data_IF_836094731460
#
_entry.id   IF_836094731460
#
_cell.length_a   1.000
_cell.length_b   1.000
_cell.length_c   1.000
_cell.angle_alpha   90.00
_cell.angle_beta   90.00
_cell.angle_gamma   90.00
#
_symmetry.space_group_name_H-M   'P 1'
#
loop_
_entity.id
_entity.type
_entity.pdbx_description
1 polymer ?
#
# COMPACT_ATOMS: atom_id res chain seq x y z
N UNK A 1 -8.13 9.15 -0.95
CA UNK A 1 -6.27 8.69 -1.98
C UNK A 1 -5.32 10.18 -2.16
N UNK A 2 -6.04 10.73 -2.47
CA UNK A 2 -4.97 11.97 -2.02
C UNK A 2 -4.47 12.35 -0.05
N UNK A 3 -5.48 12.09 0.32
CA UNK A 3 -5.04 12.46 1.81
C UNK A 3 -3.72 10.70 2.03
N UNK A 4 -3.71 9.76 1.52
CA UNK A 4 -2.60 8.68 1.37
C UNK A 4 -1.53 9.29 1.11
N UNK A 5 -1.52 9.86 -0.19
CA UNK A 5 -0.29 10.16 -0.28
C UNK A 5 0.62 11.27 -0.03
N UNK A 6 -0.79 12.36 0.67
CA UNK A 6 -0.05 13.57 1.70
C UNK A 6 0.82 12.67 2.79
N UNK A 7 -0.15 11.71 3.58
CA UNK A 7 0.89 10.81 4.35
C UNK A 7 2.11 10.02 4.09
N UNK A 8 2.17 9.98 3.06
CA UNK A 8 3.45 9.21 2.77
C UNK A 8 4.40 10.22 2.45
N UNK A 9 3.91 11.53 1.80
CA UNK A 9 4.98 12.67 1.83
C UNK A 9 5.67 12.78 3.23
N UNK A 10 4.48 13.23 4.56
CA UNK A 10 4.72 13.47 5.49
C UNK A 10 5.64 12.48 6.40
N UNK A 11 5.55 11.36 5.98
CA UNK A 11 6.38 10.18 6.60
C UNK A 11 7.90 10.51 5.77
N UNK A 12 7.99 10.39 4.44
CA UNK A 12 9.24 11.04 3.78
C UNK A 12 9.52 12.09 4.56
N UNK A 13 9.31 12.98 4.55
CA UNK A 13 9.59 14.56 5.93
C UNK A 13 10.37 13.93 6.95
N UNK A 14 9.39 13.28 7.87
CA UNK A 14 9.77 13.18 9.03
C UNK A 14 11.13 11.52 8.97
N UNK A 15 11.55 11.02 7.99
CA UNK A 15 12.44 10.16 7.87
C UNK A 15 13.88 10.77 8.07
N UNK A 16 14.82 10.48 8.88
CA UNK A 16 16.37 10.43 8.58
C UNK A 16 17.03 9.84 7.43
N UNK A 17 17.66 10.77 7.27
CA UNK A 17 18.51 10.17 5.73
C UNK A 17 18.83 8.85 5.78
N UNK A 18 18.70 8.39 4.89
CA UNK A 18 18.80 6.83 5.07
C UNK A 18 17.88 5.76 5.70
N UNK A 19 16.55 6.61 6.06
CA UNK A 19 16.01 5.72 6.60
C UNK A 19 15.02 5.05 6.16
N UNK A 20 14.21 3.57 6.52
CA UNK A 20 13.54 3.00 5.68
C UNK A 20 12.02 3.33 6.08
N UNK A 21 11.55 3.22 5.27
CA UNK A 21 9.86 2.91 5.63
C UNK A 21 8.99 1.49 5.27
N UNK A 22 8.83 1.08 6.06
CA UNK A 22 7.86 -0.48 5.88
C UNK A 22 6.71 -0.02 5.92
N UNK A 23 5.73 -0.57 5.20
CA UNK A 23 4.21 -0.31 5.07
C UNK A 23 3.52 -2.08 5.01
N UNK A 24 2.93 -2.80 5.95
CA UNK A 24 1.84 -3.34 5.32
C UNK A 24 0.53 -2.74 5.07
N UNK A 25 -0.07 -3.19 3.67
CA UNK A 25 -1.24 -2.06 3.18
C UNK A 25 -2.07 -3.49 2.86
N UNK A 26 -3.23 -2.81 3.02
CA UNK A 26 -4.53 -3.46 2.55
C UNK A 26 -4.61 -2.94 0.91
N UNK A 27 -4.14 -3.93 0.16
CA UNK A 27 -4.27 -2.92 -1.19
C UNK A 27 -5.50 -4.04 -1.94
N UNK A 28 -5.95 -3.25 -3.57
CA UNK A 28 -6.83 -3.76 -4.23
C UNK A 28 -6.02 -4.74 -5.02
N UNK A 29 -7.07 -5.92 -4.84
CA UNK A 29 -7.29 -6.90 -6.05
C UNK A 29 -7.25 -6.63 -7.57
N UNK A 30 -6.61 -7.22 -8.64
CA UNK A 30 -6.63 -6.80 -9.45
C UNK A 30 -8.08 -7.22 -10.79
N UNK A 31 -8.84 -8.35 -9.81
CA UNK A 31 -10.57 -8.33 -10.30
C UNK A 31 -11.30 -8.43 -9.26
N UNK A 32 -12.51 -8.27 -9.55
CA UNK A 32 -13.61 -8.72 -8.61
C UNK A 32 -14.02 -9.98 -7.78
N UNK A 33 -13.32 -11.03 -8.70
CA UNK A 33 -13.21 -12.10 -8.42
C UNK A 33 -12.17 -12.40 -7.61
N UNK A 34 -11.07 -12.30 -7.56
CA UNK A 34 -9.82 -12.39 -6.86
C UNK A 34 -10.31 -11.38 -5.26
N UNK A 35 -11.04 -10.61 -5.13
CA UNK A 35 -11.21 -9.75 -4.44
C UNK A 35 -11.99 -10.45 -3.55
N UNK A 36 -13.16 -11.26 -4.06
CA UNK A 36 -14.52 -11.82 -3.48
C UNK A 36 -13.69 -13.89 -2.97
N UNK A 37 -12.16 -13.95 -3.68
CA UNK A 37 -11.40 -14.87 -3.12
C UNK A 37 -11.19 -14.57 -1.76
N UNK A 38 -10.26 -13.85 -1.96
CA UNK A 38 -9.79 -12.97 -0.65
C UNK A 38 -11.00 -13.08 0.75
N UNK A 39 -12.23 -12.20 0.57
CA UNK A 39 -12.58 -12.42 1.94
C UNK A 39 -13.45 -13.95 2.14
N UNK A 40 -12.97 -14.13 0.91
CA UNK A 40 -14.00 -15.73 1.26
C UNK A 40 -12.69 -16.65 2.09
N UNK A 41 -11.85 -16.17 1.45
CA UNK A 41 -10.21 -17.01 2.92
C UNK A 41 -9.87 -16.07 4.26
N UNK A 42 -10.78 -15.38 3.89
CA UNK A 42 -10.93 -14.70 5.73
C UNK A 42 -12.01 -14.81 6.14
N UNK A 43 -13.12 -15.93 5.91
CA UNK A 43 -14.22 -16.13 6.05
C UNK A 43 -15.05 -14.88 6.63
N UNK A 44 -14.91 -13.94 5.65
CA UNK A 44 -15.84 -12.27 5.79
C UNK A 44 -16.77 -12.66 4.43
N UNK A 45 -18.12 -12.36 4.51
CA UNK A 45 -19.09 -12.54 3.43
C UNK A 45 -19.25 -10.95 2.57
N UNK A 46 -19.17 -10.88 1.24
CA UNK A 46 -19.25 -9.55 0.91
C UNK A 46 -20.09 -8.13 1.12
N UNK A 47 -21.25 -8.94 1.72
CA UNK A 47 -22.30 -7.96 2.05
C UNK A 47 -21.73 -7.19 3.46
N UNK A 48 -20.96 -7.98 4.80
CA UNK A 48 -20.36 -7.59 5.86
C UNK A 48 -18.98 -6.46 5.54
N UNK A 49 -18.79 -6.66 3.74
CA UNK A 49 -18.15 -5.53 3.52
C UNK A 49 -18.06 -3.92 4.06
N UNK A 50 -17.47 -3.05 4.62
CA UNK A 50 -17.66 -1.64 4.79
C UNK A 50 -17.49 -1.42 3.49
N UNK A 51 -18.48 -0.47 2.97
CA UNK A 51 -19.11 0.23 1.29
C UNK A 51 -18.03 1.29 1.61
N UNK A 52 -17.22 2.13 2.59
CA UNK A 52 -16.53 2.84 2.59
C UNK A 52 -15.00 3.05 2.51
N UNK A 53 -14.64 1.74 2.61
CA UNK A 53 -13.41 0.91 2.57
C UNK A 53 -13.42 0.99 1.27
N UNK A 54 -12.42 2.19 0.60
CA UNK A 54 -11.59 2.26 -0.67
C UNK A 54 -10.28 1.86 -0.94
N UNK A 55 -10.04 0.90 -1.43
CA UNK A 55 -8.41 0.03 -1.65
C UNK A 55 -7.64 0.56 -2.82
N UNK A 56 -7.13 1.05 -2.63
CA UNK A 56 -5.67 1.57 -3.67
C UNK A 56 -5.11 0.18 -4.41
N UNK A 57 -4.92 0.70 -5.45
CA UNK A 57 -4.03 -0.02 -6.24
C UNK A 57 -2.62 -0.08 -5.95
N UNK A 58 -1.84 -1.45 -5.54
CA UNK A 58 -0.05 -1.40 -5.61
C UNK A 58 0.34 -0.79 -6.43
N UNK A 59 0.20 -0.86 -7.60
CA UNK A 59 0.87 -0.20 -8.55
C UNK A 59 1.09 1.01 -8.31
N UNK A 60 -0.16 2.04 -7.79
CA UNK A 60 -0.51 3.40 -7.63
C UNK A 60 0.54 3.84 -6.64
N UNK A 61 0.33 3.20 -5.66
CA UNK A 61 0.65 3.32 -3.98
C UNK A 61 2.64 3.48 -4.50
N UNK A 62 2.76 2.53 -5.15
CA UNK A 62 4.60 2.48 -5.01
C UNK A 62 4.97 3.80 -6.09
N UNK A 63 4.16 3.88 -7.29
CA UNK A 63 4.29 4.76 -8.22
C UNK A 63 4.46 6.34 -7.14
N UNK A 64 3.73 6.77 -6.25
CA UNK A 64 3.76 7.50 -5.38
C UNK A 64 4.75 7.66 -4.49
N UNK A 65 4.92 6.45 -4.44
CA UNK A 65 6.63 6.90 -3.14
C UNK A 65 7.75 6.63 -4.18
N UNK A 66 7.80 6.15 -4.96
CA UNK A 66 8.79 6.79 -5.63
C UNK A 66 8.49 8.59 -6.04
N UNK A 67 7.86 8.86 -6.52
CA UNK A 67 7.25 10.50 -7.30
C UNK A 67 8.09 10.91 -5.93
N UNK A 68 7.25 11.28 -4.48
CA UNK A 68 7.77 11.54 -3.40
C UNK A 68 8.96 11.87 -3.75
N UNK A 69 9.61 10.77 -3.93
CA UNK A 69 11.83 10.79 -2.99
C UNK A 69 11.93 8.84 -2.86
N UNK A 70 11.20 8.52 -2.21
CA UNK A 70 11.84 7.16 -1.90
C UNK A 70 12.20 6.32 -2.88
N UNK A 71 14.00 6.06 -2.22
CA UNK A 71 14.13 5.04 -3.43
C UNK A 71 14.09 3.41 -3.16
N UNK A 72 14.33 2.94 -4.18
CA UNK A 72 14.32 1.52 -3.94
C UNK A 72 12.68 0.74 -3.34
N UNK A 73 11.81 1.65 -3.58
CA UNK A 73 10.08 1.22 -3.78
C UNK A 73 9.70 0.51 -4.11
N UNK A 74 9.45 -0.70 -3.38
CA UNK A 74 9.33 -2.46 -3.98
C UNK A 74 7.92 -2.46 -3.22
N UNK A 75 7.20 -4.00 -3.40
CA UNK A 75 6.59 -4.77 -2.88
C UNK A 75 7.59 -6.04 -2.64
N UNK A 76 7.92 -6.27 -1.39
CA UNK A 76 8.25 -7.56 -0.85
C UNK A 76 8.16 -8.61 -0.77
N UNK A 77 6.71 -8.66 -0.50
CA UNK A 77 5.78 -9.89 0.01
C UNK A 77 4.05 -9.10 -0.16
N UNK A 78 3.73 -10.36 -0.93
CA UNK A 78 2.73 -10.25 -1.03
C UNK A 78 1.60 -11.27 -1.11
N UNK A 79 0.55 -11.56 -0.06
CA UNK A 79 -0.84 -12.66 0.10
C UNK A 79 -2.09 -11.84 -0.32
N UNK A 80 -2.63 -12.25 -1.80
CA UNK A 80 -3.78 -11.66 -1.96
C UNK A 80 -3.84 -10.16 -1.82
N UNK A 81 -4.81 -9.56 -1.24
CA UNK A 81 -4.40 -7.89 -0.83
C UNK A 81 -4.15 -7.18 0.13
N UNK A 82 -3.12 -8.47 0.76
CA UNK A 82 -2.19 -7.84 1.78
C UNK A 82 -0.64 -7.77 1.05
N UNK A 83 0.07 -6.46 1.09
CA UNK A 83 0.97 -6.18 0.41
C UNK A 83 1.92 -5.72 1.32
N UNK A 84 3.29 -6.08 1.63
CA UNK A 84 4.64 -5.59 2.68
C UNK A 84 5.22 -4.69 1.33
N UNK A 85 5.41 -3.28 1.69
CA UNK A 85 5.58 -1.89 0.50
C UNK A 85 6.96 -1.38 1.09
N UNK A 86 8.41 -1.21 1.09
CA UNK A 86 9.05 -1.25 1.48
C UNK A 86 9.51 0.45 0.19
N UNK A 87 10.33 1.45 1.31
CA UNK A 87 11.47 2.66 0.36
C UNK A 87 12.14 2.87 1.11
N UNK A 88 13.42 3.58 0.88
CA UNK A 88 14.11 3.92 1.18
C UNK A 88 14.47 5.39 1.35
N UNK A 89 14.41 6.87 2.39
CA UNK A 89 15.02 8.03 2.33
C UNK A 89 16.38 7.82 1.73
N UNK A 90 16.62 8.80 0.75
CA UNK A 90 18.08 8.99 0.19
C UNK A 90 18.91 9.49 1.47
N UNK A 91 20.41 9.04 1.29
CA UNK A 91 21.36 9.57 2.21
C UNK A 91 21.02 11.57 2.12
N UNK A 92 21.36 11.90 0.74
CA UNK A 92 21.23 13.10 0.12
C UNK A 92 20.48 13.78 -0.06
#
# INVERSE_FOLDING_TARGET
HERKRILYGEIFSALNPGGVFCNLEHVASATETLHHQFLAALNTKPEDEDPSNKLLDLHQQLLWLREIGFQNADCLWKWRELALMVGTKPLA
#
